data_IF_785177133995
#
_entry.id   IF_785177133995
#
_cell.length_a   1.000
_cell.length_b   1.000
_cell.length_c   1.000
_cell.angle_alpha   90.00
_cell.angle_beta   90.00
_cell.angle_gamma   90.00
#
_symmetry.space_group_name_H-M   'P 1'
#
loop_
_entity.id
_entity.type
_entity.pdbx_description
1 polymer ?
#
# COMPACT_ATOMS: atom_id res chain seq x y z
N UNK A 1 -7.96 6.47 5.98
CA UNK A 1 -8.00 6.33 4.71
C UNK A 1 -8.62 5.17 4.71
N UNK A 2 -7.96 3.92 4.36
CA UNK A 2 -8.23 2.66 4.10
C UNK A 2 -9.51 2.47 4.02
N UNK A 3 -10.00 2.37 5.53
CA UNK A 3 -11.02 2.37 5.84
C UNK A 3 -12.41 2.58 5.32
N UNK A 4 -12.07 4.32 5.49
CA UNK A 4 -13.09 5.20 5.03
C UNK A 4 -13.02 4.27 2.93
N UNK A 5 -12.19 4.41 2.23
CA UNK A 5 -11.98 3.89 0.91
C UNK A 5 -13.02 2.36 1.10
N UNK A 6 -13.00 1.71 2.28
CA UNK A 6 -13.78 0.51 2.60
C UNK A 6 -14.78 0.25 2.40
N UNK A 7 -15.61 1.45 2.99
CA UNK A 7 -16.87 2.30 3.15
C UNK A 7 -17.35 2.32 1.77
N UNK A 8 -16.56 3.59 0.96
CA UNK A 8 -17.18 4.01 -0.31
C UNK A 8 -17.46 3.05 -1.15
N UNK A 9 -16.32 2.30 -1.10
CA UNK A 9 -15.83 1.51 -2.43
C UNK A 9 -16.58 0.26 -2.27
N UNK A 10 -17.76 -0.22 -1.47
CA UNK A 10 -18.70 -1.49 -1.53
C UNK A 10 -17.82 -2.32 -2.69
N UNK A 11 -18.01 -2.30 -3.53
CA UNK A 11 -17.52 -3.73 -4.87
C UNK A 11 -16.66 -4.21 -4.08
N UNK A 12 -15.63 -3.68 -3.54
CA UNK A 12 -14.15 -3.95 -2.81
C UNK A 12 -13.58 -3.91 -4.01
N UNK A 13 -12.14 -4.36 -4.30
CA UNK A 13 -10.98 -4.99 -5.43
C UNK A 13 -10.50 -3.57 -5.82
N UNK A 14 -10.54 -2.26 -5.22
CA UNK A 14 -9.81 -1.33 -4.91
C UNK A 14 -8.64 -1.41 -5.15
N UNK A 15 -7.88 -0.47 -5.21
CA UNK A 15 -6.18 -0.24 -5.31
C UNK A 15 -5.90 1.21 -4.53
N UNK A 16 -4.64 0.69 -3.32
CA UNK A 16 -4.47 1.79 -2.81
C UNK A 16 -3.17 2.73 -3.41
N UNK A 17 -2.97 3.44 -3.86
CA UNK A 17 -1.27 4.22 -4.79
C UNK A 17 -1.03 4.91 -3.42
N UNK A 18 0.62 4.85 -3.41
CA UNK A 18 1.19 5.80 -2.24
C UNK A 18 2.16 6.37 -2.87
N UNK A 19 2.56 7.28 -3.48
CA UNK A 19 3.66 8.16 -4.32
C UNK A 19 4.00 8.96 -3.42
N UNK A 20 5.25 9.84 -3.30
CA UNK A 20 6.07 10.48 -2.90
C UNK A 20 5.30 11.83 -3.53
N UNK A 21 4.67 12.84 -2.77
CA UNK A 21 4.55 14.55 -3.28
C UNK A 21 5.41 15.32 -4.01
N UNK A 22 5.28 16.19 -5.07
CA UNK A 22 6.33 16.62 -5.18
C UNK A 22 7.03 17.47 -4.14
N UNK A 23 8.21 17.12 -4.42
CA UNK A 23 9.49 18.26 -3.68
C UNK A 23 9.26 17.81 -1.90
N UNK A 24 8.76 16.30 -2.10
CA UNK A 24 8.87 15.77 -0.56
C UNK A 24 10.34 15.61 0.15
N UNK A 25 10.57 15.99 1.34
CA UNK A 25 11.49 15.82 1.59
C UNK A 25 11.93 14.52 2.05
N UNK A 26 12.66 13.52 1.46
CA UNK A 26 12.69 12.32 1.64
C UNK A 26 13.56 12.21 2.92
N UNK A 27 14.32 13.22 3.42
CA UNK A 27 14.97 12.99 4.95
C UNK A 27 14.02 12.76 6.08
N UNK A 28 12.83 13.24 6.07
CA UNK A 28 11.93 13.31 7.44
C UNK A 28 10.67 12.64 7.21
N UNK A 29 10.02 12.43 5.89
CA UNK A 29 9.14 12.01 5.58
C UNK A 29 9.23 11.05 4.15
N UNK A 30 9.36 9.83 4.71
CA UNK A 30 9.35 8.45 3.63
C UNK A 30 7.99 8.01 3.50
N UNK A 31 7.08 7.57 2.31
CA UNK A 31 5.85 6.84 2.17
C UNK A 31 6.30 5.65 2.61
N UNK A 32 5.44 5.15 3.53
CA UNK A 32 5.68 3.91 3.84
C UNK A 32 4.77 2.39 3.92
N UNK A 33 4.63 1.21 3.36
CA UNK A 33 3.84 0.20 3.61
C UNK A 33 4.59 -0.90 4.20
N UNK A 34 3.72 -1.32 5.10
CA UNK A 34 4.01 -2.70 5.51
C UNK A 34 2.81 -3.94 6.09
N UNK A 35 3.14 -4.67 6.90
CA UNK A 35 2.17 -5.41 7.23
C UNK A 35 0.70 -5.09 7.95
N UNK A 36 0.70 -4.36 8.68
CA UNK A 36 -0.51 -2.94 9.39
C UNK A 36 -1.43 -2.34 8.25
N UNK A 37 -0.23 -2.19 7.18
CA UNK A 37 -1.12 -1.45 5.73
C UNK A 37 -1.69 -2.71 5.27
N UNK A 38 -0.84 -4.12 5.01
CA UNK A 38 -1.75 -5.11 4.20
C UNK A 38 -3.07 -5.96 4.36
N UNK A 39 -2.85 -5.99 6.77
CA UNK A 39 -4.20 -6.04 6.76
C UNK A 39 -5.19 -5.33 6.91
N UNK A 40 -4.82 -3.76 6.66
CA UNK A 40 -6.25 -3.23 6.65
C UNK A 40 -6.71 -3.28 5.14
N UNK A 41 -6.19 -3.33 4.69
CA UNK A 41 -6.30 -3.29 3.09
C UNK A 41 -7.14 -4.31 2.68
N UNK A 42 -6.65 -5.87 3.75
CA UNK A 42 -7.48 -6.85 3.53
C UNK A 42 -8.92 -6.60 4.12
N UNK A 43 -9.09 -5.88 5.16
CA UNK A 43 -10.15 -5.69 6.40
C UNK A 43 -11.54 -5.48 5.33
N UNK A 44 -10.56 -4.31 4.05
CA UNK A 44 -11.49 -3.42 3.87
C UNK A 44 -11.30 -3.36 2.19
N UNK A 45 -11.42 -4.99 1.84
CA UNK A 45 -11.81 -5.54 0.50
C UNK A 45 -10.53 -4.62 -0.90
N UNK A 46 -9.40 -4.26 -0.19
CA UNK A 46 -8.61 -4.12 -1.94
C UNK A 46 -8.14 -5.33 -1.88
N UNK A 47 -7.43 -5.05 -3.45
CA UNK A 47 -6.61 -5.77 -3.94
C UNK A 47 -5.72 -5.59 -4.41
N UNK A 48 -5.48 -4.39 -4.45
CA UNK A 48 -4.17 -3.60 -4.56
C UNK A 48 -3.04 -2.90 -3.88
N UNK A 49 -2.02 -2.78 -3.43
CA UNK A 49 -1.02 -1.48 -3.53
C UNK A 49 -0.22 -1.24 -4.28
N UNK A 50 -0.07 -0.13 -4.86
CA UNK A 50 0.83 0.33 -5.54
C UNK A 50 1.17 1.79 -5.48
N UNK A 51 3.21 1.75 -4.86
CA UNK A 51 4.04 2.72 -4.91
C UNK A 51 4.83 2.96 -5.42
N UNK A 52 5.32 4.71 -5.19
CA UNK A 52 6.46 4.68 -6.47
C UNK A 52 7.73 4.02 -5.99
N UNK A 53 8.50 3.53 -7.15
CA UNK A 53 9.60 2.88 -7.34
C UNK A 53 10.75 3.63 -6.66
N UNK A 54 11.60 3.04 -5.71
CA UNK A 54 13.04 3.98 -4.87
C UNK A 54 12.09 4.84 -4.48
N UNK A 55 11.48 5.51 -4.07
CA UNK A 55 10.55 6.58 -3.07
C UNK A 55 9.44 6.24 -1.98
N UNK A 56 9.47 4.59 -1.83
CA UNK A 56 8.90 3.90 -1.08
C UNK A 56 9.43 3.05 -0.42
N UNK A 57 9.18 2.96 1.42
CA UNK A 57 9.91 2.03 2.11
C UNK A 57 8.91 0.87 2.38
N UNK A 58 9.45 -0.32 2.13
CA UNK A 58 8.68 -1.39 2.51
C UNK A 58 8.98 -2.06 4.30
N UNK A 59 8.11 -1.44 5.18
CA UNK A 59 8.59 -2.05 6.55
C UNK A 59 8.35 -4.06 6.27
N UNK A 60 9.68 -4.78 6.90
CA UNK A 60 9.62 -5.76 7.12
C UNK A 60 9.16 -6.59 5.59
N UNK A 61 9.94 -6.47 4.48
CA UNK A 61 9.78 -7.22 3.52
C UNK A 61 9.09 -8.21 3.58
N UNK A 62 10.11 -9.29 3.87
CA UNK A 62 10.02 -10.85 3.46
C UNK A 62 8.20 -10.61 4.42
N UNK A 63 8.09 -10.50 5.60
CA UNK A 63 6.60 -10.72 6.08
C UNK A 63 5.62 -10.16 5.75
N UNK A 64 5.66 -8.76 4.96
CA UNK A 64 4.88 -7.82 4.32
C UNK A 64 4.06 -8.78 3.22
N UNK A 65 5.47 -9.54 2.30
CA UNK A 65 4.82 -9.68 1.09
C UNK A 65 4.35 -11.16 1.02
N UNK A 66 4.96 -11.61 2.26
CA UNK A 66 4.12 -13.54 2.63
C UNK A 66 2.91 -12.93 3.12
N UNK A 67 2.51 -11.84 3.94
CA UNK A 67 1.22 -11.72 3.83
C UNK A 67 0.23 -11.25 2.34
N UNK A 68 1.11 -10.34 1.97
CA UNK A 68 -0.24 -10.01 0.41
C UNK A 68 -0.47 -11.12 -0.09
N UNK A 69 0.47 -12.47 0.08
CA UNK A 69 0.88 -13.16 -1.11
C UNK A 69 -0.72 -13.91 -0.45
N UNK A 70 -0.41 -14.08 0.93
CA UNK A 70 -1.53 -14.68 1.45
C UNK A 70 -2.87 -14.73 1.04
N UNK A 71 -3.07 -12.80 1.60
CA UNK A 71 -4.09 -12.56 1.25
C UNK A 71 -5.00 -11.77 -0.33
N UNK A 72 -3.60 -12.01 -0.81
CA UNK A 72 -4.03 -12.07 -2.87
C UNK A 72 -4.40 -10.75 -3.11
N UNK A 73 -3.26 -10.03 -2.39
CA UNK A 73 -3.16 -8.52 -2.75
C UNK A 73 -1.86 -8.19 -3.24
N UNK A 74 -2.17 -7.59 -4.51
CA UNK A 74 -1.26 -7.56 -5.16
C UNK A 74 -0.23 -5.93 -5.19
N UNK A 75 0.94 -6.01 -4.54
CA UNK A 75 1.86 -4.75 -4.64
C UNK A 75 2.72 -4.82 -5.71
N UNK A 76 2.61 -3.24 -6.74
CA UNK A 76 3.34 -3.17 -7.65
C UNK A 76 4.42 -1.74 -7.24
N UNK A 77 5.29 -2.16 -7.93
CA UNK A 77 6.29 -0.63 -7.88
C UNK A 77 6.49 -0.30 -9.11
N UNK A 78 5.68 1.17 -9.40
CA UNK A 78 5.90 2.14 -10.71
C UNK A 78 6.43 2.99 -10.65
N UNK A 79 7.24 3.27 -11.76
CA UNK A 79 7.85 4.56 -11.90
C UNK A 79 7.20 5.71 -12.12
N UNK A 80 7.43 7.02 -11.12
CA UNK A 80 6.68 7.75 -11.21
C UNK A 80 7.11 9.27 -12.58
#
# INVERSE_FOLDING_TARGET
MIERAGHLCRSGGWTLIKTAKPNQDMRFDVPTVGVATIENLKKNQAGCVVVEAGKTLILDMPETLKLADRYKIAIIGCKG
#
